data_IF_540651275786
#
_entry.id   IF_540651275786
#
_cell.length_a   1.000
_cell.length_b   1.000
_cell.length_c   1.000
_cell.angle_alpha   90.00
_cell.angle_beta   90.00
_cell.angle_gamma   90.00
#
_symmetry.space_group_name_H-M   'P 1'
#
loop_
_entity.id
_entity.type
_entity.pdbx_description
1 polymer ?
#
# COMPACT_ATOMS: atom_id res chain seq x y z
N UNK A 1 11.43 -8.48 -1.33
CA UNK A 1 12.27 -9.43 -2.19
C UNK A 1 12.73 -10.18 -0.62
N UNK A 2 12.46 -9.49 0.92
CA UNK A 2 13.15 -10.28 1.94
C UNK A 2 12.18 -11.01 2.64
N UNK A 3 12.63 -12.31 2.67
CA UNK A 3 11.74 -13.51 2.95
C UNK A 3 12.70 -14.37 3.57
N UNK A 4 13.39 -15.33 3.72
CA UNK A 4 14.51 -15.98 4.88
C UNK A 4 15.58 -16.02 3.69
N UNK A 5 17.29 -15.46 4.07
CA UNK A 5 18.12 -15.21 3.12
C UNK A 5 19.60 -15.51 4.63
N UNK A 6 20.53 -15.71 4.10
CA UNK A 6 21.72 -15.69 4.64
C UNK A 6 22.05 -14.85 5.73
N UNK A 7 21.91 -13.62 5.01
CA UNK A 7 22.24 -12.25 6.12
C UNK A 7 20.99 -11.97 7.22
N UNK A 8 19.72 -12.38 7.20
CA UNK A 8 18.47 -12.26 7.79
C UNK A 8 17.57 -13.31 7.42
N UNK A 9 17.46 -14.23 9.14
CA UNK A 9 16.33 -15.16 8.75
C UNK A 9 15.25 -14.59 9.16
N UNK A 10 13.86 -15.34 8.63
CA UNK A 10 12.55 -14.53 8.72
C UNK A 10 12.30 -14.69 10.14
N UNK A 11 12.70 -15.67 10.94
CA UNK A 11 12.05 -16.06 12.78
C UNK A 11 12.38 -14.58 13.34
N UNK A 12 13.99 -14.58 13.20
CA UNK A 12 14.64 -13.38 13.74
C UNK A 12 14.01 -12.11 13.09
N UNK A 13 13.66 -11.82 12.26
CA UNK A 13 13.13 -10.97 11.51
C UNK A 13 11.93 -10.06 12.50
N UNK A 14 10.75 -11.34 12.54
CA UNK A 14 9.76 -11.69 12.89
C UNK A 14 9.72 -11.09 14.11
N UNK A 15 10.35 -11.49 15.27
CA UNK A 15 10.66 -11.10 16.70
C UNK A 15 11.31 -9.70 16.80
N UNK A 16 12.50 -9.47 16.19
CA UNK A 16 12.62 -7.86 16.09
C UNK A 16 11.33 -7.00 15.49
N UNK A 17 10.97 -7.62 15.26
CA UNK A 17 9.63 -6.58 14.39
C UNK A 17 8.73 -6.21 15.14
N UNK A 18 8.42 -7.44 15.64
CA UNK A 18 7.34 -7.45 16.50
C UNK A 18 7.83 -6.77 18.17
N UNK A 19 8.76 -6.66 18.59
CA UNK A 19 9.22 -6.15 19.69
C UNK A 19 9.36 -4.12 19.66
N UNK A 20 9.78 -4.11 17.97
CA UNK A 20 9.33 -2.61 18.25
C UNK A 20 8.45 -2.24 17.45
N UNK A 21 7.78 -2.94 16.85
CA UNK A 21 5.79 -2.74 16.65
C UNK A 21 5.55 -1.98 18.17
N UNK A 22 5.82 -3.56 19.07
CA UNK A 22 4.84 -2.98 20.46
C UNK A 22 5.55 -1.53 21.07
N UNK A 23 7.18 -1.30 21.21
CA UNK A 23 7.42 -0.18 21.58
C UNK A 23 6.47 0.72 21.16
N UNK A 24 6.80 1.15 19.73
CA UNK A 24 6.17 2.02 18.93
C UNK A 24 4.77 2.51 19.43
N UNK A 25 4.02 1.43 19.27
CA UNK A 25 2.87 1.77 19.67
C UNK A 25 2.59 2.18 21.78
N UNK A 26 3.05 1.97 22.54
CA UNK A 26 3.47 2.45 23.76
C UNK A 26 4.03 3.56 23.70
N UNK A 27 4.65 3.97 22.67
CA UNK A 27 5.17 5.30 22.67
C UNK A 27 4.30 6.39 22.35
N UNK A 28 3.76 6.10 21.54
CA UNK A 28 2.52 7.16 20.34
C UNK A 28 1.43 6.98 20.88
N UNK A 29 1.04 5.66 21.53
CA UNK A 29 -0.64 5.42 21.79
C UNK A 29 -1.62 4.89 20.73
N UNK A 30 -0.89 5.16 19.41
CA UNK A 30 -1.69 4.19 18.14
C UNK A 30 -1.48 3.46 17.46
N UNK A 31 -2.57 2.32 17.12
CA UNK A 31 -1.85 1.02 16.38
C UNK A 31 -0.66 0.70 15.66
N UNK A 32 -0.38 0.24 15.69
CA UNK A 32 0.92 -0.24 14.97
C UNK A 32 1.23 -1.38 14.08
N UNK A 33 1.57 -1.48 13.26
CA UNK A 33 1.66 -2.51 12.25
C UNK A 33 3.01 -2.71 11.00
N UNK A 34 3.74 -3.94 11.26
CA UNK A 34 4.36 -4.18 9.95
C UNK A 34 4.14 -5.42 9.40
N UNK A 35 4.04 -4.96 8.12
CA UNK A 35 3.71 -6.35 6.89
C UNK A 35 5.23 -6.97 7.11
N UNK A 36 4.90 -8.23 7.97
CA UNK A 36 5.26 -10.06 7.94
C UNK A 36 5.74 -10.54 6.89
N UNK A 37 6.27 -10.46 5.93
CA UNK A 37 6.66 -10.86 4.62
C UNK A 37 6.38 -12.84 5.06
N UNK A 38 5.44 -13.37 4.55
CA UNK A 38 5.09 -14.91 4.52
C UNK A 38 5.46 -15.89 3.25
N UNK A 39 5.51 -15.47 1.97
CA UNK A 39 5.92 -15.74 0.70
C UNK A 39 7.07 -16.56 1.33
N UNK A 40 6.83 -17.40 0.85
CA UNK A 40 7.84 -18.77 1.24
C UNK A 40 8.37 -19.72 -0.21
N UNK A 41 9.05 -20.76 -0.53
CA UNK A 41 9.07 -21.87 -1.44
C UNK A 41 8.06 -22.68 -1.20
N UNK A 42 7.84 -23.35 -0.57
CA UNK A 42 6.35 -23.55 -0.14
C UNK A 42 5.49 -23.67 0.49
N UNK A 43 3.86 -24.03 0.70
CA UNK A 43 3.20 -23.82 0.87
C UNK A 43 3.30 -23.70 2.68
N UNK A 44 3.55 -24.94 2.86
CA UNK A 44 4.11 -25.58 4.05
C UNK A 44 4.80 -24.19 4.82
N UNK A 45 5.86 -23.75 4.79
CA UNK A 45 7.11 -22.87 5.21
C UNK A 45 5.94 -21.42 4.69
N UNK A 46 4.66 -20.93 3.93
CA UNK A 46 4.24 -20.32 4.36
C UNK A 46 3.29 -20.06 5.44
N UNK A 47 2.66 -21.34 5.76
CA UNK A 47 2.00 -21.23 6.88
C UNK A 47 2.58 -21.24 8.50
N UNK A 48 3.52 -21.81 8.16
CA UNK A 48 4.78 -22.10 9.16
C UNK A 48 5.04 -20.11 9.62
N UNK A 49 4.89 -19.53 8.58
CA UNK A 49 5.72 -18.40 9.21
C UNK A 49 4.24 -17.23 9.45
N UNK A 50 3.12 -18.00 8.58
CA UNK A 50 1.86 -17.00 8.92
C UNK A 50 1.65 -17.53 10.09
N UNK A 51 1.43 -18.37 11.07
CA UNK A 51 1.08 -18.75 12.84
C UNK A 51 1.90 -18.60 13.58
N UNK A 52 3.69 -18.07 13.00
CA UNK A 52 4.39 -17.51 13.45
C UNK A 52 4.20 -15.97 13.92
N UNK A 53 3.31 -15.62 12.94
CA UNK A 53 3.21 -14.14 12.91
C UNK A 53 1.82 -13.76 13.89
N UNK A 54 1.13 -14.77 13.40
CA UNK A 54 0.08 -14.88 14.58
C UNK A 54 0.11 -14.92 16.50
N UNK A 55 1.38 -16.05 16.71
CA UNK A 55 1.22 -16.01 17.86
C UNK A 55 2.20 -14.91 18.79
N UNK A 56 2.85 -14.20 17.70
CA UNK A 56 3.44 -12.77 17.87
C UNK A 56 2.74 -11.42 18.11
N UNK A 57 1.37 -11.91 17.67
CA UNK A 57 -0.01 -10.78 18.34
C UNK A 57 0.38 -9.95 16.98
N UNK A 58 0.74 -9.87 15.77
CA UNK A 58 1.03 -9.19 14.74
C UNK A 58 -0.52 -8.84 14.04
N UNK A 59 -0.90 -7.56 13.40
CA UNK A 59 -2.29 -7.54 12.80
C UNK A 59 -2.05 -7.94 11.61
N UNK A 60 -0.58 -7.82 10.78
CA UNK A 60 -0.84 -7.92 9.19
C UNK A 60 0.23 -8.75 8.93
N UNK A 61 -0.11 -9.33 7.80
CA UNK A 61 0.88 -9.62 6.89
C UNK A 61 1.26 -9.07 5.36
N UNK A 62 2.09 -10.14 4.91
CA UNK A 62 1.80 -10.02 3.64
C UNK A 62 2.63 -10.82 2.58
N UNK A 63 1.91 -10.91 1.37
CA UNK A 63 2.04 -12.22 0.54
C UNK A 63 2.53 -11.53 -1.11
N UNK A 64 3.00 -12.16 -1.83
CA UNK A 64 4.01 -11.49 -3.18
C UNK A 64 3.05 -12.62 -3.96
N UNK A 65 2.22 -12.08 -4.53
CA UNK A 65 0.68 -13.70 -4.51
C UNK A 65 1.08 -13.71 -6.13
N UNK A 66 1.52 -13.24 -7.21
CA UNK A 66 2.16 -13.73 -8.12
C UNK A 66 3.03 -14.67 -8.61
N UNK A 67 4.10 -13.91 -7.52
CA UNK A 67 5.26 -14.92 -7.50
C UNK A 67 5.12 -16.25 -6.77
N UNK A 68 4.03 -16.15 -5.77
CA UNK A 68 3.89 -17.40 -4.61
C UNK A 68 2.79 -18.13 -5.41
N UNK A 69 1.58 -17.42 -6.39
CA UNK A 69 0.56 -17.94 -7.24
C UNK A 69 -0.83 -17.88 -6.98
N UNK A 70 -1.47 -18.08 -7.46
CA UNK A 70 -3.07 -18.20 -6.63
C UNK A 70 -2.92 -18.65 -5.66
N UNK A 71 -2.70 -20.10 -5.76
CA UNK A 71 -3.22 -21.54 -5.38
C UNK A 71 -2.46 -21.09 -3.63
N UNK A 72 -1.19 -20.65 -3.83
CA UNK A 72 -0.91 -20.35 -2.56
C UNK A 72 -1.37 -19.26 -1.44
N UNK A 73 -2.06 -18.21 -2.51
CA UNK A 73 -2.46 -17.21 -1.88
C UNK A 73 -4.31 -17.34 -1.78
N UNK A 74 -4.89 -18.08 -2.46
CA UNK A 74 -6.35 -18.16 -1.64
C UNK A 74 -5.80 -18.65 -0.44
N UNK A 75 -5.01 -20.17 -0.73
CA UNK A 75 -5.48 -20.59 0.57
C UNK A 75 -4.89 -19.89 1.80
N UNK A 76 -3.48 -19.04 1.63
CA UNK A 76 -3.66 -17.94 2.55
C UNK A 76 -4.90 -16.89 3.15
N UNK A 77 -5.47 -16.33 2.12
CA UNK A 77 -6.29 -15.49 2.73
C UNK A 77 -7.70 -16.23 3.14
N UNK A 78 -8.10 -17.68 3.08
CA UNK A 78 -9.11 -17.99 3.90
C UNK A 78 -8.40 -18.25 5.30
N UNK A 79 -7.02 -18.51 5.27
CA UNK A 79 -6.04 -18.89 7.08
C UNK A 79 -6.21 -17.45 7.46
N UNK A 80 -6.23 -15.70 6.63
CA UNK A 80 -6.18 -14.88 7.46
C UNK A 80 -7.56 -14.91 7.47
N UNK A 81 -8.69 -14.78 7.20
CA UNK A 81 -9.89 -14.90 7.63
C UNK A 81 -10.20 -15.78 8.40
N UNK A 82 -9.91 -17.03 9.02
CA UNK A 82 -10.48 -17.77 10.06
C UNK A 82 -9.19 -17.27 11.12
N UNK A 83 -8.21 -16.45 11.23
CA UNK A 83 -7.42 -15.56 12.00
C UNK A 83 -7.55 -14.49 12.15
N UNK A 84 -8.25 -13.45 11.96
CA UNK A 84 -8.55 -12.54 11.99
C UNK A 84 -7.17 -11.19 12.02
N UNK A 85 -6.31 -12.06 10.93
CA UNK A 85 -5.07 -11.00 10.30
C UNK A 85 -5.44 -10.74 9.34
N UNK A 86 -4.82 -9.05 8.72
CA UNK A 86 -5.16 -8.33 7.55
C UNK A 86 -3.97 -9.08 6.81
N UNK A 87 -4.44 -9.17 5.67
CA UNK A 87 -3.64 -9.95 4.22
C UNK A 87 -2.86 -8.15 3.56
N UNK A 88 -1.80 -7.79 3.07
CA UNK A 88 -1.07 -6.78 2.64
C UNK A 88 -0.38 -7.43 1.36
N UNK A 89 -1.20 -6.84 0.13
CA UNK A 89 -0.55 -8.06 -1.68
C UNK A 89 0.39 -7.45 -1.92
N UNK A 90 1.41 -8.15 -2.37
CA UNK A 90 2.25 -6.61 -3.12
C UNK A 90 2.24 -7.37 -4.43
N UNK A 91 2.53 -6.69 -6.16
CA UNK A 91 1.90 -7.61 -6.61
C UNK A 91 3.10 -7.54 -7.85
N UNK A 92 4.34 -8.42 -7.03
CA UNK A 92 5.66 -8.28 -7.51
C UNK A 92 5.47 -9.59 -9.13
N UNK A 93 6.49 -9.07 -10.13
CA UNK A 93 6.42 -9.59 -11.71
C UNK A 93 5.39 -9.48 -12.02
N UNK A 94 4.16 -8.32 -11.76
CA UNK A 94 2.57 -7.75 -12.54
C UNK A 94 3.28 -7.11 -13.75
N UNK A 95 4.60 -6.63 -13.63
CA UNK A 95 5.04 -5.55 -14.91
C UNK A 95 5.41 -6.39 -16.60
N UNK A 96 5.72 -7.25 -15.84
CA UNK A 96 5.73 -8.68 -17.00
C UNK A 96 5.10 -8.83 -17.82
N UNK A 97 3.37 -8.96 -17.52
CA UNK A 97 2.31 -9.44 -17.82
C UNK A 97 1.84 -7.84 -18.53
N UNK A 98 1.61 -7.18 -17.61
CA UNK A 98 0.66 -6.18 -17.96
C UNK A 98 1.35 -4.98 -18.72
N UNK A 99 2.52 -4.79 -18.79
CA UNK A 99 3.66 -2.89 -19.44
C UNK A 99 3.20 -3.09 -20.61
N UNK A 100 2.98 -4.03 -21.57
CA UNK A 100 2.73 -4.28 -23.00
C UNK A 100 1.36 -3.61 -23.59
N UNK A 101 0.93 -2.66 -24.38
CA UNK A 101 -0.09 -2.39 -24.59
C UNK A 101 -0.52 -3.17 -25.49
N UNK A 102 0.14 -3.98 -26.30
CA UNK A 102 0.07 -4.62 -27.34
C UNK A 102 0.05 -6.35 -27.04
N UNK A 103 0.51 -6.87 -26.21
CA UNK A 103 0.62 -8.22 -25.61
C UNK A 103 1.00 -8.34 -24.13
N UNK A 104 -0.52 -9.16 -23.36
CA UNK A 104 -0.28 -9.48 -22.20
C UNK A 104 -1.65 -9.53 -21.57
N UNK A 105 -1.69 -9.47 -20.27
CA UNK A 105 -2.87 -9.06 -19.39
C UNK A 105 -2.96 -7.74 -18.50
N UNK A 106 -3.57 -7.03 -19.00
CA UNK A 106 -4.15 -5.68 -18.14
C UNK A 106 -3.74 -5.64 -16.82
N UNK A 107 -3.16 -5.01 -16.01
CA UNK A 107 -3.29 -5.22 -14.53
C UNK A 107 -4.50 -5.02 -13.95
N UNK A 108 -5.89 -4.24 -14.18
CA UNK A 108 -7.04 -4.26 -13.59
C UNK A 108 -7.83 -6.10 -13.85
N UNK A 109 -7.51 -6.72 -14.63
CA UNK A 109 -7.80 -8.15 -14.73
C UNK A 109 -7.25 -9.07 -13.94
N UNK A 110 -5.29 -8.43 -13.86
CA UNK A 110 -5.15 -8.78 -12.43
C UNK A 110 -5.39 -8.26 -10.89
N UNK A 111 -6.18 -7.10 -10.83
CA UNK A 111 -6.58 -6.53 -9.63
C UNK A 111 -8.29 -7.11 -9.24
N UNK A 112 -9.04 -7.49 -10.41
CA UNK A 112 -10.35 -8.32 -10.30
C UNK A 112 -10.19 -9.72 -9.74
N UNK A 113 -8.67 -10.16 -10.13
CA UNK A 113 -8.49 -11.14 -9.92
C UNK A 113 -8.11 -11.41 -8.61
N UNK A 114 -7.02 -10.87 -7.91
CA UNK A 114 -6.92 -10.63 -6.80
C UNK A 114 -8.13 -10.58 -5.59
N UNK A 115 -8.66 -9.17 -6.23
CA UNK A 115 -10.24 -8.95 -5.13
C UNK A 115 -11.00 -10.29 -4.67
N UNK A 116 -11.09 -11.46 -5.59
CA UNK A 116 -11.79 -12.59 -5.97
C UNK A 116 -10.76 -13.34 -5.20
N UNK A 117 -9.70 -13.38 -4.91
CA UNK A 117 -8.83 -14.55 -4.73
C UNK A 117 -8.59 -14.35 -3.14
N UNK A 118 -8.48 -12.84 -2.80
CA UNK A 118 -8.73 -12.50 -1.33
C UNK A 118 -7.04 -11.86 -0.77
N UNK A 119 -7.24 -10.67 -0.77
CA UNK A 119 -6.42 -9.89 -0.03
C UNK A 119 -7.25 -8.39 0.50
N UNK A 120 -6.62 -7.79 1.51
CA UNK A 120 -7.23 -6.57 2.30
C UNK A 120 -6.49 -5.40 1.68
N UNK A 121 -5.12 -5.01 0.85
CA UNK A 121 -4.80 -4.44 0.42
C UNK A 121 -3.82 -5.11 -1.04
N UNK A 122 -3.87 -3.73 -1.71
CA UNK A 122 -2.80 -4.54 -3.46
C UNK A 122 -2.36 -3.00 -3.63
N UNK A 123 -0.94 -3.04 -3.99
CA UNK A 123 -0.40 -2.24 -5.18
C UNK A 123 -0.86 -1.85 -6.24
N UNK A 124 -1.57 -0.27 -6.51
CA UNK A 124 -2.10 0.23 -7.50
C UNK A 124 -1.28 1.00 -7.92
N UNK A 125 -0.19 1.59 -7.83
CA UNK A 125 0.61 2.57 -8.39
C UNK A 125 0.57 3.93 -7.89
N UNK A 126 1.35 4.76 -8.40
CA UNK A 126 1.22 5.85 -7.81
C UNK A 126 0.85 7.04 -8.64
N UNK A 127 1.02 6.81 -9.85
CA UNK A 127 1.20 7.94 -11.12
C UNK A 127 1.67 8.67 -11.41
N UNK A 128 2.35 9.56 -9.94
CA UNK A 128 3.08 10.66 -9.98
C UNK A 128 5.01 10.08 -9.99
N UNK A 129 4.94 8.71 -9.14
CA UNK A 129 6.22 8.34 -8.31
C UNK A 129 6.95 7.64 -9.59
N UNK A 130 7.87 6.98 -9.33
CA UNK A 130 8.92 6.04 -9.78
C UNK A 130 8.31 5.09 -11.08
N UNK A 131 7.53 4.52 -10.77
CA UNK A 131 6.73 3.01 -11.62
C UNK A 131 5.65 3.74 -12.48
N UNK A 132 5.83 3.36 -14.17
CA UNK A 132 4.51 4.19 -15.09
C UNK A 132 2.87 3.74 -14.20
N UNK A 133 2.34 4.34 -14.49
CA UNK A 133 0.75 4.66 -14.19
C UNK A 133 0.01 5.39 -14.71
N UNK A 134 -0.63 5.34 -16.10
CA UNK A 134 -1.66 6.15 -16.59
C UNK A 134 -2.63 6.72 -15.56
N UNK A 135 -3.38 8.04 -15.31
CA UNK A 135 -4.10 8.36 -14.06
C UNK A 135 -5.37 7.99 -14.69
N UNK A 136 -5.65 8.07 -15.66
CA UNK A 136 -7.49 8.03 -16.02
C UNK A 136 -7.99 6.30 -15.93
N UNK A 137 -6.21 5.32 -16.20
CA UNK A 137 -6.58 3.79 -15.83
C UNK A 137 -6.41 3.70 -14.50
N UNK A 138 -5.98 4.02 -13.96
CA UNK A 138 -5.25 4.10 -11.83
C UNK A 138 -6.95 4.28 -11.88
N UNK A 139 -7.27 5.31 -11.80
CA UNK A 139 -8.71 5.75 -11.15
C UNK A 139 -9.74 4.56 -11.75
N UNK A 140 -9.69 4.19 -12.95
CA UNK A 140 -10.54 2.49 -13.31
C UNK A 140 -10.35 1.61 -12.70
N UNK A 141 -8.93 1.09 -12.41
CA UNK A 141 -8.84 -0.12 -11.38
C UNK A 141 -8.64 -0.13 -9.86
N UNK A 142 -8.10 1.15 -9.23
CA UNK A 142 -8.99 1.95 -7.83
C UNK A 142 -10.46 1.87 -7.87
N UNK A 143 -11.30 2.05 -8.63
CA UNK A 143 -12.62 1.57 -8.64
C UNK A 143 -13.12 0.63 -8.50
N UNK A 144 -12.82 -0.49 -9.32
CA UNK A 144 -12.85 -1.74 -9.71
C UNK A 144 -11.71 -2.52 -7.83
N UNK A 145 -10.87 -1.85 -7.05
CA UNK A 145 -10.61 -2.49 -6.03
C UNK A 145 -11.44 -2.33 -5.02
N UNK A 146 -12.37 -0.84 -5.31
CA UNK A 146 -12.80 -0.31 -3.83
C UNK A 146 -14.60 -0.72 -3.99
N UNK A 147 -15.03 -0.39 -5.19
CA UNK A 147 -16.53 -0.10 -5.27
C UNK A 147 -17.46 -1.48 -5.31
N UNK A 148 -18.65 -1.57 -5.16
CA UNK A 148 -19.72 -2.52 -5.21
C UNK A 148 -19.97 -2.71 -6.72
N UNK A 149 -20.23 -1.59 -7.78
CA UNK A 149 -20.70 -1.38 -8.86
C UNK A 149 -19.90 -0.74 -9.54
N UNK A 150 -19.37 -0.88 -10.62
CA UNK A 150 -18.33 -0.18 -11.69
C UNK A 150 -19.24 -0.32 -12.97
N UNK A 151 -19.75 1.40 -13.12
CA UNK A 151 -20.20 1.22 -15.34
C UNK A 151 -18.57 1.10 -15.78
N UNK A 152 -19.27 0.60 -17.11
CA UNK A 152 -18.40 0.57 -18.45
C UNK A 152 -18.13 1.94 -18.43
N UNK A 153 -16.60 2.07 -18.29
CA UNK A 153 -16.27 3.86 -18.57
C UNK A 153 -14.90 3.29 -19.80
N UNK A 154 -14.64 3.63 -21.29
CA UNK A 154 -14.00 3.40 -21.76
C UNK A 154 -12.77 4.24 -21.88
N UNK A 155 -12.60 5.80 -21.25
CA UNK A 155 -11.95 6.72 -20.92
C UNK A 155 -11.10 6.26 -19.80
N UNK A 156 -11.74 5.41 -19.22
CA UNK A 156 -10.57 5.07 -17.82
C UNK A 156 -10.73 3.43 -18.26
N UNK A 157 -10.67 2.69 -19.23
CA UNK A 157 -10.02 1.16 -19.64
C UNK A 157 -11.29 0.09 -19.24
N UNK A 158 -12.43 0.57 -18.89
CA UNK A 158 -13.44 -0.39 -17.87
C UNK A 158 -14.33 -0.50 -19.09
N UNK A 159 -14.02 -1.90 -19.35
CA UNK A 159 -14.41 -2.67 -20.49
C UNK A 159 -16.35 -2.57 -20.63
N UNK A 160 -16.74 -3.28 -19.13
CA UNK A 160 -17.59 -4.07 -18.88
C UNK A 160 -18.46 -3.67 -17.65
N UNK A 161 -19.70 -3.65 -17.47
CA UNK A 161 -20.01 -3.20 -15.82
C UNK A 161 -19.88 -4.72 -15.20
N UNK A 162 -19.28 -4.31 -14.13
CA UNK A 162 -18.93 -4.48 -13.29
C UNK A 162 -19.58 -4.75 -11.96
N UNK A 163 -20.08 -5.70 -11.05
CA UNK A 163 -20.86 -5.95 -9.71
C UNK A 163 -20.04 -6.86 -9.25
N UNK A 164 -19.93 -6.65 -7.91
CA UNK A 164 -18.84 -7.28 -6.89
C UNK A 164 -20.08 -7.93 -5.95
N UNK A 165 -21.51 -7.74 -5.81
CA UNK A 165 -22.06 -8.49 -4.73
C UNK A 165 -22.05 -7.54 -3.35
N UNK A 166 -21.93 -8.19 -2.74
CA UNK A 166 -21.30 -7.69 -1.34
C UNK A 166 -19.88 -8.23 -1.00
N UNK A 167 -19.06 -8.42 -1.70
CA UNK A 167 -17.71 -8.78 -1.71
C UNK A 167 -17.02 -7.00 -1.12
N UNK A 168 -15.98 -7.04 0.16
CA UNK A 168 -15.45 -6.04 0.37
C UNK A 168 -14.26 -5.46 -0.48
N UNK A 169 -14.30 -4.84 -0.29
CA UNK A 169 -13.87 -3.85 -1.22
C UNK A 169 -12.17 -4.22 -0.52
N UNK A 170 -10.99 -3.71 -1.84
CA UNK A 170 -9.65 -3.61 -0.98
C UNK A 170 -9.09 -2.28 -0.90
N UNK A 171 -8.10 -1.72 -0.21
CA UNK A 171 -7.29 -0.84 -0.02
C UNK A 171 -6.58 -0.62 -1.02
N UNK A 172 -6.32 0.35 -2.11
CA UNK A 172 -5.27 0.79 -2.75
C UNK A 172 -3.91 1.23 -2.02
N UNK A 173 -3.03 1.07 -2.57
CA UNK A 173 -1.51 0.86 -2.15
C UNK A 173 -0.82 1.63 -3.23
N UNK A 174 -0.75 3.08 -2.84
CA UNK A 174 0.68 3.95 -3.47
C UNK A 174 1.73 3.86 -3.14
N UNK A 175 2.66 3.15 -3.96
CA UNK A 175 3.77 3.06 -3.63
C UNK A 175 5.16 3.22 -4.92
N UNK A 176 6.12 3.58 -4.59
CA UNK A 176 7.38 3.56 -4.96
C UNK A 176 7.44 5.38 -5.76
N UNK A 177 8.83 5.70 -4.94
CA UNK A 177 9.13 7.04 -5.49
C UNK A 177 8.38 8.27 -5.26
N UNK A 178 7.64 8.06 -4.13
CA UNK A 178 6.74 9.40 -4.03
C UNK A 178 7.24 9.79 -2.46
N UNK A 179 7.25 11.07 -2.38
CA UNK A 179 8.33 12.15 -1.06
C UNK A 179 6.77 12.96 -0.91
N UNK A 180 7.41 14.25 0.17
CA UNK A 180 6.02 14.68 0.61
C UNK A 180 5.59 16.15 -0.21
N UNK A 181 6.01 16.11 -1.39
CA UNK A 181 5.90 17.12 -2.74
C UNK A 181 3.91 16.17 -3.68
N UNK A 182 4.38 14.89 -3.13
CA UNK A 182 3.13 14.06 -4.40
C UNK A 182 2.33 13.89 -3.13
N UNK A 183 2.26 14.53 -1.81
CA UNK A 183 1.18 14.24 -0.46
C UNK A 183 -0.12 14.89 -1.19
N UNK A 184 -0.47 16.46 -1.93
CA UNK A 184 -1.53 16.73 -2.75
C UNK A 184 -2.14 15.56 -3.41
N UNK A 185 -1.52 15.66 -4.90
CA UNK A 185 -1.72 14.77 -5.75
C UNK A 185 -2.47 13.10 -5.18
N UNK A 186 -1.84 12.45 -4.39
CA UNK A 186 -1.71 11.51 -4.03
C UNK A 186 -3.39 11.66 -3.32
N UNK A 187 -3.82 12.28 -2.67
CA UNK A 187 -4.82 12.53 -1.57
C UNK A 187 -6.13 12.76 -2.13
N UNK A 188 -5.51 13.25 -3.51
CA UNK A 188 -6.79 13.75 -5.04
C UNK A 188 -7.05 12.45 -5.63
N UNK A 189 -6.03 11.97 -5.80
CA UNK A 189 -6.44 10.73 -6.83
C UNK A 189 -6.73 9.61 -5.90
N UNK A 190 -6.44 9.19 -5.30
CA UNK A 190 -6.87 8.49 -4.19
C UNK A 190 -7.86 8.34 -3.14
N UNK A 191 -8.11 9.44 -2.33
CA UNK A 191 -8.73 9.76 -0.75
C UNK A 191 -8.34 9.27 0.18
N UNK A 192 -9.60 8.86 0.69
CA UNK A 192 -9.30 8.53 2.30
C UNK A 192 -8.69 6.84 2.55
N UNK A 193 -9.79 6.20 1.48
CA UNK A 193 -9.53 4.51 1.66
C UNK A 193 -8.33 4.21 0.85
N UNK A 194 -7.25 4.43 0.98
CA UNK A 194 -5.94 3.92 0.55
C UNK A 194 -4.65 4.18 1.44
N UNK A 195 -3.62 3.15 1.14
CA UNK A 195 -2.11 3.57 1.41
C UNK A 195 -1.43 4.10 0.86
N UNK A 196 -0.27 5.06 1.57
CA UNK A 196 0.37 6.01 0.64
C UNK A 196 2.08 5.27 1.20
N UNK A 197 2.82 4.82 1.24
CA UNK A 197 3.92 4.42 1.29
C UNK A 197 5.13 4.99 1.08
N UNK A 198 6.08 5.30 1.76
CA UNK A 198 7.09 6.14 1.66
C UNK A 198 8.36 5.65 2.26
N UNK A 199 9.05 4.79 1.54
CA UNK A 199 10.28 3.99 1.40
C UNK A 199 11.44 5.02 1.41
N UNK A 200 11.58 5.24 0.67
CA UNK A 200 12.83 6.65 0.35
C UNK A 200 12.42 7.54 0.77
N UNK A 201 11.45 8.20 0.85
CA UNK A 201 10.59 9.44 1.46
C UNK A 201 10.42 9.51 2.65
N UNK A 202 11.12 8.78 3.77
CA UNK A 202 11.13 8.23 4.92
C UNK A 202 12.59 8.38 5.50
N UNK A 203 12.84 6.91 5.08
CA UNK A 203 14.49 6.81 5.18
C UNK A 203 15.69 7.35 4.67
N UNK A 204 15.21 8.56 3.62
CA UNK A 204 16.31 8.68 2.95
C UNK A 204 16.06 10.44 3.76
N UNK A 205 15.18 10.49 4.84
CA UNK A 205 15.38 12.01 5.22
C UNK A 205 16.45 12.56 6.11
N UNK A 206 17.46 13.57 6.03
CA UNK A 206 18.15 14.05 6.37
C UNK A 206 18.40 14.26 8.16
N UNK A 207 17.28 14.17 8.90
CA UNK A 207 17.50 13.91 10.11
C UNK A 207 17.11 12.70 10.87
N UNK A 208 16.78 10.93 9.78
CA UNK A 208 16.41 9.88 10.27
C UNK A 208 15.57 9.87 9.65
N UNK A 209 14.78 8.27 10.47
CA UNK A 209 13.61 7.65 10.24
C UNK A 209 12.81 8.25 11.07
N UNK A 210 12.07 8.75 12.05
CA UNK A 210 11.73 9.29 13.04
C UNK A 210 10.77 10.96 12.06
N UNK A 211 12.16 11.76 12.49
CA UNK A 211 11.82 12.57 11.23
C UNK A 211 11.30 12.85 10.17
N UNK A 212 11.72 11.88 9.08
CA UNK A 212 10.94 11.23 7.61
C UNK A 212 9.59 11.26 8.19
N UNK A 213 9.04 10.12 9.19
CA UNK A 213 7.73 9.45 9.10
C UNK A 213 6.57 10.86 9.55
N UNK A 214 7.31 11.72 10.35
CA UNK A 214 6.60 12.91 10.95
C UNK A 214 6.68 13.91 9.57
N UNK A 215 7.22 14.08 9.01
CA UNK A 215 7.18 14.93 7.83
C UNK A 215 6.19 14.82 6.79
N UNK A 216 6.18 13.12 6.69
CA UNK A 216 4.86 12.12 5.88
C UNK A 216 3.56 12.41 6.40
N UNK A 217 3.92 12.40 7.60
CA UNK A 217 2.47 12.33 8.17
C UNK A 217 1.72 13.83 8.19
N UNK A 218 2.63 15.15 8.62
CA UNK A 218 2.44 16.11 9.03
C UNK A 218 1.26 16.68 7.39
N UNK A 219 2.24 16.23 6.54
CA UNK A 219 2.46 16.11 4.85
C UNK A 219 0.80 15.87 4.83
N UNK A 220 0.44 14.60 5.16
CA UNK A 220 -0.94 13.97 4.61
C UNK A 220 -2.30 14.56 5.49
N UNK A 221 -2.12 14.72 6.60
CA UNK A 221 -3.03 15.47 7.77
C UNK A 221 -3.44 17.39 7.48
N UNK A 222 -2.75 17.72 6.94
CA UNK A 222 -2.27 18.74 6.01
C UNK A 222 -3.15 19.13 4.98
N UNK A 223 -2.70 18.09 4.36
CA UNK A 223 -3.86 18.09 3.14
C UNK A 223 -5.40 17.39 3.07
N UNK A 224 -5.61 16.94 3.98
CA UNK A 224 -6.31 16.10 4.62
C UNK A 224 -7.22 17.43 5.33
N UNK A 225 -6.73 17.95 6.13
CA UNK A 225 -7.31 19.20 6.89
C UNK A 225 -7.63 20.43 5.34
N UNK A 226 -6.93 20.57 4.78
CA UNK A 226 -7.04 21.79 3.55
C UNK A 226 -8.30 21.26 2.38
N UNK A 227 -8.52 19.53 2.25
CA UNK A 227 -9.50 19.12 1.13
C UNK A 227 -10.93 19.27 2.12
N UNK A 228 -10.71 19.31 3.40
CA UNK A 228 -12.12 19.24 3.90
C UNK A 228 -12.72 20.93 4.73
N UNK A 229 -11.67 21.73 4.30
CA UNK A 229 -11.83 23.08 3.99
C UNK A 229 -12.59 23.48 3.39
N UNK A 230 -12.60 22.66 1.69
CA UNK A 230 -12.84 22.81 0.55
C UNK A 230 -11.82 23.71 -0.51
N UNK A 231 -10.48 23.20 -0.05
CA UNK A 231 -9.58 23.77 -0.60
C UNK A 231 -9.40 22.52 -2.12
N UNK A 232 -9.12 23.68 -2.89
CA UNK A 232 -8.37 22.62 -4.24
C UNK A 232 -6.73 22.07 -4.09
N UNK A 233 -6.96 20.44 -3.77
CA UNK A 233 -5.63 20.16 -2.51
C UNK A 233 -4.50 20.14 -3.98
N UNK A 234 -4.76 19.96 -5.34
CA UNK A 234 -4.09 18.96 -6.37
C UNK A 234 -3.40 20.73 -6.89
N UNK A 235 -4.21 21.21 -7.05
CA UNK A 235 -3.91 22.89 -7.33
C UNK A 235 -3.51 23.83 -6.32
N UNK A 236 -3.78 23.78 -5.47
CA UNK A 236 -3.06 24.45 -3.63
C UNK A 236 -2.52 23.87 -3.09
N UNK A 237 -1.48 22.53 -3.64
CA UNK A 237 -0.70 21.68 -2.85
C UNK A 237 0.59 22.43 -2.23
N UNK A 238 0.79 23.34 -3.47
CA UNK A 238 2.59 23.86 -2.65
C UNK A 238 2.16 24.63 -1.47
N UNK A 239 0.87 25.98 -1.66
CA UNK A 239 0.30 26.65 -0.87
C UNK A 239 0.89 25.96 0.61
N UNK A 240 -0.47 24.99 0.62
CA UNK A 240 -0.64 24.03 1.84
C UNK A 240 0.86 23.15 1.87
N UNK A 241 1.38 22.68 1.66
CA UNK A 241 2.57 22.03 2.39
C UNK A 241 3.46 22.88 2.57
N UNK A 242 3.48 24.52 1.90
CA UNK A 242 4.87 25.79 2.44
C UNK A 242 3.88 26.19 4.10
N UNK A 243 2.72 26.11 4.27
CA UNK A 243 1.91 26.94 5.22
C UNK A 243 2.48 25.85 6.11
N UNK A 244 2.38 24.56 6.06
CA UNK A 244 2.60 23.19 7.26
C UNK A 244 3.68 23.63 7.50
N UNK A 245 4.89 23.62 6.49
CA UNK A 245 5.75 23.68 6.96
C UNK A 245 7.03 24.76 8.20
N UNK A 246 6.17 25.77 7.79
CA UNK A 246 5.90 26.91 8.97
C UNK A 246 6.31 26.20 10.34
N UNK A 247 5.05 25.83 10.73
CA UNK A 247 4.83 24.66 11.80
C UNK A 247 5.90 23.25 12.35
N UNK A 248 6.52 22.81 11.55
CA UNK A 248 6.92 21.35 11.37
C UNK A 248 8.40 21.64 10.68
N UNK A 249 9.28 21.66 11.45
CA UNK A 249 10.89 21.70 10.12
C UNK A 249 11.20 20.42 10.12
N UNK A 250 10.78 19.35 10.54
CA UNK A 250 10.46 17.96 9.77
C UNK A 250 10.28 17.67 8.62
N UNK A 251 8.97 18.67 8.59
CA UNK A 251 8.45 18.66 6.96
C UNK A 251 9.35 19.65 5.80
N UNK A 252 9.68 20.81 6.80
CA UNK A 252 10.39 21.63 5.80
C UNK A 252 11.90 21.34 4.97
N UNK A 253 12.87 20.60 6.37
CA UNK A 253 13.42 20.03 5.88
C UNK A 253 13.47 18.35 4.52
N UNK A 254 12.38 17.76 4.65
CA UNK A 254 11.86 16.70 3.41
C UNK A 254 11.41 17.51 2.45
N UNK A 255 11.02 19.12 2.30
CA UNK A 255 11.06 19.46 1.27
C UNK A 255 11.83 19.93 0.28
N UNK A 256 13.03 20.10 0.94
CA UNK A 256 14.41 20.42 0.30
C UNK A 256 14.92 20.05 -0.54
N UNK A 257 14.74 18.41 0.05
CA UNK A 257 15.45 17.22 -0.82
C UNK A 257 14.62 16.26 -1.37
#
# INVERSE_FOLDING_TARGET
NINSQPFMRWQQRFEFVAAAVLQAQAETGEIKGHYLNVTAPTVEEMYKRAEYAKELGMPIIMHDYLTAGFTANTSLANWCRENAMLLHIHRAMHAVLDRNPLHGIHFRVLAKCLRLSGGDHLHSGTVVGKLEGDREATLGWVDIMRDRFIPENRSRGIFFDQDFGHMPGMFPVASGGIHVWHMPALTAIFGDDAVFQFGGGTLGHPWGNAAGAAANRVALEACVEARNQGREVEREGRDILTTAAKHSPELEAAMTT
#
